data_IF_158977275555
#
_entry.id   IF_158977275555
#
_cell.length_a   1.000
_cell.length_b   1.000
_cell.length_c   1.000
_cell.angle_alpha   90.00
_cell.angle_beta   90.00
_cell.angle_gamma   90.00
#
_symmetry.space_group_name_H-M   'P 1'
#
loop_
_entity.id
_entity.type
_entity.pdbx_description
1 polymer ?
#
# COMPACT_ATOMS: atom_id res chain seq x y z
N UNK A 1 -1.61 15.39 -12.23
CA UNK A 1 -2.05 15.15 -11.28
C UNK A 1 -1.94 13.70 -10.95
N UNK A 2 -1.35 13.47 -9.94
CA UNK A 2 -0.55 12.03 -9.80
C UNK A 2 -1.73 10.74 -9.58
N UNK A 3 -2.81 11.13 -8.87
CA UNK A 3 -4.05 10.15 -8.28
C UNK A 3 -4.78 10.11 -9.05
N UNK A 4 -4.94 10.52 -10.37
CA UNK A 4 -5.90 10.77 -11.32
C UNK A 4 -6.48 12.17 -11.38
N UNK A 5 -7.50 12.54 -12.24
CA UNK A 5 -7.98 14.04 -12.26
C UNK A 5 -9.16 14.49 -11.46
N UNK A 6 -9.67 14.93 -10.87
CA UNK A 6 -10.73 15.45 -10.07
C UNK A 6 -12.11 16.05 -11.25
N UNK A 7 -13.16 16.30 -10.70
CA UNK A 7 -14.34 16.83 -11.57
C UNK A 7 -15.04 17.90 -10.67
N UNK A 8 -15.23 19.19 -11.40
CA UNK A 8 -16.15 20.05 -10.36
C UNK A 8 -15.23 21.11 -10.29
N UNK A 9 -15.51 21.97 -9.33
CA UNK A 9 -15.14 23.42 -8.67
C UNK A 9 -13.52 22.72 -8.54
N UNK A 10 -12.27 23.66 -8.73
CA UNK A 10 -11.11 23.89 -8.39
C UNK A 10 -11.32 24.96 -7.32
N UNK A 11 -11.21 24.59 -6.04
CA UNK A 11 -11.33 25.55 -5.08
C UNK A 11 -10.22 26.29 -4.28
N UNK A 12 -9.03 25.80 -4.59
CA UNK A 12 -7.41 26.63 -4.10
C UNK A 12 -6.76 26.53 -5.40
N UNK A 13 -5.51 27.66 -4.79
CA UNK A 13 -4.35 27.36 -5.69
C UNK A 13 -3.37 27.60 -5.37
N UNK A 14 -2.15 27.40 -5.11
CA UNK A 14 -0.92 27.96 -4.53
C UNK A 14 -0.78 27.98 -2.91
N UNK A 15 -1.52 26.70 -2.10
CA UNK A 15 -1.56 26.66 -0.54
C UNK A 15 -0.57 26.86 0.01
N UNK A 16 -0.33 27.59 0.72
CA UNK A 16 0.79 27.88 1.51
C UNK A 16 0.98 28.11 2.94
N UNK A 17 0.99 26.14 3.78
CA UNK A 17 0.61 26.40 4.89
C UNK A 17 1.87 26.66 5.64
N UNK A 18 1.51 27.09 7.22
CA UNK A 18 2.71 27.66 8.24
C UNK A 18 3.23 25.83 8.38
N UNK A 19 2.32 25.19 8.34
CA UNK A 19 2.71 23.49 9.26
C UNK A 19 2.09 23.85 10.64
N UNK A 20 1.61 24.26 11.15
CA UNK A 20 0.79 24.42 12.12
C UNK A 20 -0.90 24.30 12.51
N UNK A 21 -1.34 24.83 11.37
CA UNK A 21 -2.63 24.89 10.93
C UNK A 21 -3.19 23.49 11.09
N UNK A 22 -4.45 23.71 11.76
CA UNK A 22 -5.12 22.18 11.96
C UNK A 22 -5.72 21.36 10.38
N UNK A 23 -6.34 23.03 9.74
CA UNK A 23 -7.44 22.26 8.38
C UNK A 23 -6.90 23.49 7.37
N UNK A 24 -6.66 22.47 6.05
CA UNK A 24 -5.95 22.84 4.28
C UNK A 24 -6.75 24.21 4.20
N UNK A 25 -8.01 24.27 4.90
CA UNK A 25 -8.58 25.70 4.66
C UNK A 25 -8.32 26.64 5.01
N UNK A 26 -7.73 26.61 6.31
CA UNK A 26 -6.81 27.53 6.96
C UNK A 26 -5.85 28.46 6.72
N UNK A 27 -5.01 27.23 5.53
CA UNK A 27 -4.20 27.71 5.04
C UNK A 27 -4.20 28.86 4.31
N UNK A 28 -3.04 29.76 3.98
CA UNK A 28 -3.27 31.01 3.04
C UNK A 28 -3.02 30.79 2.11
N UNK A 29 -3.87 31.10 0.80
CA UNK A 29 -4.12 30.39 -0.92
C UNK A 29 -4.58 31.47 -1.64
N UNK A 30 -3.90 31.30 -2.79
CA UNK A 30 -4.71 32.78 -3.65
C UNK A 30 -6.42 32.73 -3.72
N UNK A 31 -6.83 33.99 -3.97
CA UNK A 31 -8.23 34.11 -4.53
C UNK A 31 -8.63 34.02 -5.50
N UNK A 32 -7.61 34.21 -6.52
CA UNK A 32 -8.00 33.69 -8.18
C UNK A 32 -7.50 32.98 -8.59
N UNK A 33 -7.99 31.89 -9.20
CA UNK A 33 -6.78 30.06 -9.74
C UNK A 33 -7.12 30.03 -11.24
N UNK A 34 -6.26 29.98 -12.37
CA UNK A 34 -5.72 29.13 -13.45
C UNK A 34 -6.08 28.10 -13.19
N UNK A 35 -5.27 27.12 -11.95
CA UNK A 35 -5.46 25.96 -12.28
C UNK A 35 -6.87 25.18 -13.06
N UNK A 36 -5.92 23.90 -13.66
CA UNK A 36 -6.67 22.96 -14.46
C UNK A 36 -7.20 22.00 -13.77
N UNK A 37 -8.06 20.62 -14.12
CA UNK A 37 -7.83 19.08 -12.96
C UNK A 37 -6.31 18.48 -13.64
N UNK A 38 -5.72 19.05 -13.95
CA UNK A 38 -4.43 18.63 -14.50
C UNK A 38 -3.67 18.53 -13.24
N UNK A 39 -3.64 19.49 -12.74
CA UNK A 39 -2.75 20.16 -11.24
C UNK A 39 -2.78 19.18 -10.33
N UNK A 40 -4.13 18.71 -10.13
CA UNK A 40 -4.92 18.11 -8.96
C UNK A 40 -3.40 17.54 -7.88
N UNK A 41 -3.63 18.46 -6.61
CA UNK A 41 -2.23 17.83 -5.95
C UNK A 41 -3.25 16.33 -5.22
N UNK A 42 -1.89 15.97 -4.24
CA UNK A 42 -2.43 14.71 -3.42
C UNK A 42 -1.50 14.34 -3.03
N UNK A 43 -1.59 13.59 -1.98
CA UNK A 43 -0.80 13.41 -0.49
C UNK A 43 -0.86 11.68 -0.09
N UNK A 44 0.40 11.08 -0.09
CA UNK A 44 0.77 9.88 0.83
C UNK A 44 1.19 10.09 2.03
N UNK A 45 -0.03 9.73 2.86
CA UNK A 45 0.39 9.98 4.36
C UNK A 45 1.23 8.73 5.29
N UNK A 46 2.23 8.75 5.86
CA UNK A 46 2.83 7.60 6.95
C UNK A 46 2.24 6.62 6.83
N UNK A 47 1.02 6.52 7.46
CA UNK A 47 0.02 5.45 7.92
C UNK A 47 -0.89 4.61 6.10
N UNK A 48 0.10 5.59 5.14
CA UNK A 48 -0.76 4.33 3.73
C UNK A 48 -0.24 3.43 3.71
N UNK A 49 -0.99 2.21 2.44
CA UNK A 49 -0.35 1.04 2.09
C UNK A 49 -0.62 0.80 1.52
N UNK A 50 0.75 0.27 0.52
CA UNK A 50 0.67 0.08 -0.88
C UNK A 50 1.06 -1.00 -1.35
N UNK A 51 0.70 -2.10 -2.15
CA UNK A 51 0.77 -3.69 -2.00
C UNK A 51 1.62 -3.35 -3.64
N UNK A 52 2.56 -4.55 -3.64
CA UNK A 52 2.84 -5.01 -4.93
C UNK A 52 3.25 -6.27 -5.01
N UNK A 53 3.48 -6.84 -6.09
CA UNK A 53 4.16 -8.44 -6.50
C UNK A 53 5.49 -7.79 -7.52
N UNK A 54 6.77 -8.19 -6.85
CA UNK A 54 8.04 -8.07 -7.50
C UNK A 54 8.56 -9.80 -8.21
N UNK A 55 9.17 -9.57 -8.92
CA UNK A 55 10.05 -10.81 -9.78
C UNK A 55 9.07 -11.85 -9.99
N UNK A 56 7.78 -11.66 -10.39
CA UNK A 56 6.77 -12.58 -10.76
C UNK A 56 6.93 -12.14 -12.76
N UNK A 57 6.26 -13.39 -13.14
CA UNK A 57 5.97 -13.46 -14.82
C UNK A 57 5.24 -11.93 -15.03
N UNK A 58 3.78 -11.61 -14.47
CA UNK A 58 2.91 -10.84 -14.45
C UNK A 58 2.67 -10.31 -13.01
N UNK A 59 1.66 -8.74 -13.00
CA UNK A 59 0.95 -8.55 -11.60
C UNK A 59 0.24 -9.64 -10.47
N UNK A 60 0.00 -10.70 -10.83
CA UNK A 60 -0.90 -12.00 -10.18
C UNK A 60 0.23 -12.69 -9.14
N UNK A 61 1.75 -12.62 -9.71
CA UNK A 61 2.74 -13.38 -8.85
C UNK A 61 3.77 -12.70 -8.48
N UNK A 62 4.75 -13.27 -7.67
CA UNK A 62 5.48 -12.53 -7.17
C UNK A 62 5.96 -12.28 -5.53
N UNK A 63 7.24 -12.11 -4.80
CA UNK A 63 7.45 -11.22 -4.01
C UNK A 63 5.92 -10.16 -3.30
N UNK A 64 5.68 -10.33 -1.80
CA UNK A 64 4.91 -9.52 -1.77
C UNK A 64 5.83 -8.52 -1.05
N UNK A 65 5.65 -7.58 -1.70
CA UNK A 65 5.84 -6.09 -0.77
C UNK A 65 5.13 -5.04 -0.53
N UNK A 66 5.38 -3.99 0.42
CA UNK A 66 4.06 -3.10 0.76
C UNK A 66 5.17 -1.75 1.27
N UNK A 67 4.61 -0.73 0.53
CA UNK A 67 5.44 0.77 0.98
C UNK A 67 4.40 0.87 2.12
N UNK A 68 5.38 1.46 3.04
CA UNK A 68 4.78 2.19 4.42
C UNK A 68 5.71 2.84 5.18
N UNK A 69 5.58 4.05 5.76
CA UNK A 69 6.11 4.97 6.55
C UNK A 69 7.55 5.37 5.39
N UNK A 70 7.13 5.19 4.22
CA UNK A 70 7.93 6.05 3.30
C UNK A 70 9.13 4.95 3.02
N UNK A 71 9.18 3.67 3.16
CA UNK A 71 9.68 2.59 2.45
C UNK A 71 9.25 1.22 1.66
N UNK A 72 9.79 0.66 0.88
CA UNK A 72 9.24 -0.69 0.94
C UNK A 72 9.92 -1.48 1.69
N UNK A 73 9.15 -2.20 1.64
CA UNK A 73 9.23 -3.93 3.16
C UNK A 73 8.49 -5.42 2.10
N UNK A 74 9.27 -6.00 2.90
CA UNK A 74 8.94 -7.39 2.91
C UNK A 74 7.68 -8.03 3.60
N UNK A 75 7.16 -8.65 3.47
CA UNK A 75 6.37 -9.52 4.57
C UNK A 75 6.65 -10.62 4.89
N UNK A 76 6.81 -11.32 6.36
CA UNK A 76 7.35 -12.10 6.49
C UNK A 76 6.56 -13.77 6.65
N UNK A 77 6.94 -14.73 6.15
CA UNK A 77 6.39 -15.70 5.59
C UNK A 77 5.98 -16.75 6.78
N UNK A 78 6.07 -16.21 8.16
CA UNK A 78 6.06 -16.92 9.41
C UNK A 78 4.72 -16.65 9.76
N UNK A 79 3.76 -16.05 9.56
CA UNK A 79 2.01 -15.20 9.51
C UNK A 79 1.51 -15.51 8.27
N UNK A 80 2.37 -15.41 7.13
CA UNK A 80 1.60 -15.60 5.87
C UNK A 80 0.89 -16.93 5.53
N UNK A 81 -0.28 -16.99 5.98
CA UNK A 81 -1.02 -18.53 5.79
C UNK A 81 -1.92 -17.97 4.48
N UNK A 82 -3.12 -19.16 4.17
CA UNK A 82 -3.67 -18.35 3.13
C UNK A 82 -4.77 -17.55 3.39
N UNK A 83 -5.29 -17.31 4.56
CA UNK A 83 -6.38 -15.77 4.57
C UNK A 83 -5.68 -15.08 3.97
N UNK A 84 -4.46 -14.58 4.52
CA UNK A 84 -3.49 -13.27 4.41
C UNK A 84 -3.57 -13.28 2.75
N UNK A 85 -3.04 -14.19 2.09
CA UNK A 85 -2.67 -14.92 1.07
C UNK A 85 -3.88 -14.93 -0.24
N UNK A 86 -5.17 -15.03 0.63
CA UNK A 86 -5.87 -14.83 -0.53
C UNK A 86 -6.82 -13.33 -0.65
N UNK A 87 -6.51 -12.95 0.77
CA UNK A 87 -7.14 -11.11 0.98
C UNK A 87 -6.33 -10.15 0.09
N UNK A 88 -4.83 -10.51 -0.12
CA UNK A 88 -3.90 -9.85 -1.37
C UNK A 88 -4.20 -10.27 -2.52
N UNK A 89 -4.39 -11.08 -2.70
CA UNK A 89 -5.13 -11.88 -4.18
C UNK A 89 -6.20 -11.25 -5.08
N UNK A 90 -7.51 -11.38 -3.67
CA UNK A 90 -8.32 -10.62 -4.23
C UNK A 90 -8.51 -8.86 -4.11
N UNK A 91 -7.56 -8.34 -3.19
CA UNK A 91 -7.31 -6.38 -3.09
C UNK A 91 -6.17 -6.28 -4.43
N UNK A 92 -5.91 -7.52 -4.76
CA UNK A 92 -5.26 -7.01 -6.31
C UNK A 92 -5.99 -7.34 -7.66
N UNK A 93 -7.41 -7.96 -7.63
CA UNK A 93 -8.03 -8.12 -8.47
C UNK A 93 -7.46 -9.40 -9.51
N UNK A 94 -6.75 -10.50 -8.30
CA UNK A 94 -6.02 -11.57 -9.07
C UNK A 94 -7.02 -12.75 -8.74
N UNK A 95 -8.08 -12.94 -8.11
CA UNK A 95 -9.10 -13.67 -7.66
C UNK A 95 -8.42 -14.14 -6.64
N UNK A 96 -8.24 -15.63 -6.42
CA UNK A 96 -7.76 -16.26 -4.69
C UNK A 96 -6.04 -16.63 -5.08
N UNK A 97 -5.78 -17.29 -3.61
CA UNK A 97 -4.32 -17.40 -3.37
C UNK A 97 -4.29 -19.03 -4.17
N UNK A 98 -3.31 -19.52 -5.12
CA UNK A 98 -2.45 -20.80 -5.23
C UNK A 98 -1.90 -21.33 -4.63
N UNK A 99 -0.58 -20.65 -4.70
CA UNK A 99 0.63 -20.75 -4.01
C UNK A 99 1.31 -19.76 -3.18
N UNK A 100 2.28 -20.03 -1.81
CA UNK A 100 2.78 -19.29 -0.77
C UNK A 100 4.60 -19.19 -1.06
N UNK A 101 4.98 -19.08 -2.33
CA UNK A 101 6.63 -19.14 -2.56
C UNK A 101 7.12 -18.40 -1.24
N UNK A 102 8.26 -18.72 -0.65
CA UNK A 102 9.44 -18.09 0.19
C UNK A 102 10.56 -17.41 -0.53
N UNK A 103 10.89 -16.32 -0.20
CA UNK A 103 11.89 -15.44 -0.88
C UNK A 103 13.19 -15.33 -0.21
N UNK A 104 13.96 -14.77 0.23
CA UNK A 104 15.02 -14.39 1.04
C UNK A 104 14.12 -12.11 0.67
N UNK A 105 15.17 -12.01 2.41
CA UNK A 105 14.57 -10.67 2.30
C UNK A 105 15.69 -9.63 1.73
N UNK A 106 14.74 -8.97 0.88
CA UNK A 106 15.79 -7.56 -0.12
C UNK A 106 15.42 -6.33 0.36
N UNK A 107 15.04 -6.13 0.98
CA UNK A 107 14.40 -4.69 1.64
C UNK A 107 14.48 -4.33 2.92
N UNK A 108 14.82 -3.14 3.64
CA UNK A 108 14.60 -3.03 4.98
C UNK A 108 14.23 -2.85 5.74
N UNK A 109 12.98 -3.07 5.49
CA UNK A 109 11.37 -3.18 6.22
C UNK A 109 10.89 -4.78 6.52
N UNK A 110 10.38 -5.19 7.70
CA UNK A 110 9.67 -6.26 7.64
C UNK A 110 8.33 -5.92 8.11
N UNK A 111 6.90 -6.74 7.42
CA UNK A 111 5.22 -6.61 7.76
C UNK A 111 5.32 -8.05 8.03
N UNK A 112 4.45 -7.62 9.15
CA UNK A 112 3.61 -9.02 9.65
C UNK A 112 2.14 -8.96 9.86
N UNK A 113 1.33 -9.35 9.02
CA UNK A 113 0.03 -9.46 8.86
C UNK A 113 -0.57 -10.33 10.30
N UNK A 114 -1.91 -10.65 10.40
CA UNK A 114 -2.86 -11.49 10.99
C UNK A 114 -3.96 -11.33 10.90
N UNK A 115 -4.35 -11.79 9.59
CA UNK A 115 -5.57 -11.85 9.27
C UNK A 115 -6.80 -12.63 9.82
N UNK A 116 -7.79 -11.92 10.14
CA UNK A 116 -9.13 -13.15 10.01
C UNK A 116 -9.89 -13.25 8.94
N UNK A 117 -11.26 -13.93 9.15
CA UNK A 117 -11.84 -14.65 8.18
C UNK A 117 -12.46 -13.37 6.75
N UNK A 118 -12.85 -11.65 7.81
CA UNK A 118 -13.50 -11.00 7.28
C UNK A 118 -13.04 -9.74 6.76
N UNK A 119 -11.53 -9.18 6.61
CA UNK A 119 -11.07 -8.08 6.44
C UNK A 119 -10.67 -8.22 4.68
N UNK A 120 -11.34 -6.58 4.33
CA UNK A 120 -11.29 -7.29 2.33
C UNK A 120 -9.85 -6.49 2.07
N UNK A 121 -9.00 -5.69 3.20
CA UNK A 121 -7.72 -5.94 2.72
C UNK A 121 -6.48 -5.84 3.65
N UNK A 122 -5.34 -6.16 3.74
CA UNK A 122 -4.35 -6.41 4.06
C UNK A 122 -4.08 -5.30 5.66
N UNK A 123 -4.25 -4.20 4.67
CA UNK A 123 -4.16 -2.92 6.14
C UNK A 123 -5.46 -3.00 7.16
N UNK A 124 -6.54 -3.71 6.92
CA UNK A 124 -7.35 -3.87 8.05
C UNK A 124 -7.21 -5.29 8.99
N UNK A 125 -6.26 -5.89 8.47
CA UNK A 125 -5.92 -6.93 9.40
C UNK A 125 -5.07 -6.34 10.80
N UNK A 126 -4.63 -7.06 11.51
CA UNK A 126 -3.58 -7.15 12.69
C UNK A 126 -2.61 -6.98 12.22
N UNK A 127 -1.57 -6.00 11.86
CA UNK A 127 -0.33 -5.93 11.71
C UNK A 127 0.91 -5.16 13.03
N UNK A 128 2.20 -5.31 12.37
CA UNK A 128 3.58 -4.99 13.05
C UNK A 128 4.26 -4.51 12.20
N UNK A 129 5.18 -3.52 12.11
CA UNK A 129 6.17 -3.29 10.73
C UNK A 129 7.38 -2.98 12.60
N UNK A 130 9.05 -3.70 11.39
CA UNK A 130 9.88 -4.04 12.19
C UNK A 130 10.00 -4.64 13.57
N UNK A 131 8.88 -5.44 13.93
CA UNK A 131 9.36 -6.46 15.28
C UNK A 131 10.00 -7.54 15.39
N UNK A 132 11.24 -7.68 15.97
CA UNK A 132 11.77 -8.84 15.47
C UNK A 132 11.73 -10.26 15.66
N UNK A 133 10.22 -10.06 16.92
CA UNK A 133 10.18 -11.80 17.08
C UNK A 133 8.93 -12.71 16.07
N UNK A 134 8.14 -12.15 15.55
CA UNK A 134 7.29 -12.71 14.29
C UNK A 134 8.85 -12.55 12.88
N UNK A 135 9.28 -12.33 12.78
CA UNK A 135 10.31 -12.12 11.54
C UNK A 135 11.90 -12.82 11.79
N UNK A 136 12.32 -13.08 13.04
CA UNK A 136 13.55 -14.03 13.44
C UNK A 136 13.85 -15.35 12.45
N UNK A 137 14.71 -14.83 12.02
CA UNK A 137 15.27 -16.22 11.04
C UNK A 137 13.74 -16.45 9.74
N UNK A 138 12.98 -15.59 9.81
CA UNK A 138 11.83 -16.04 8.28
C UNK A 138 12.37 -15.26 7.48
N UNK A 139 11.48 -16.15 6.17
CA UNK A 139 12.00 -14.94 4.54
C UNK A 139 10.63 -14.49 4.06
N UNK A 140 10.88 -13.92 3.04
CA UNK A 140 10.17 -12.85 2.77
C UNK A 140 9.16 -13.75 1.97
N UNK A 141 7.55 -13.25 2.20
CA UNK A 141 6.56 -13.70 1.97
C UNK A 141 6.22 -13.76 0.49
N UNK A 142 5.16 -14.21 -0.12
CA UNK A 142 5.45 -14.65 -1.79
C UNK A 142 3.99 -15.04 -1.47
N UNK A 143 2.89 -14.83 -3.03
CA UNK A 143 2.14 -15.25 -3.56
C UNK A 143 1.64 -15.39 -4.78
N UNK A 144 0.89 -16.53 -5.52
CA UNK A 144 0.96 -17.04 -7.03
C UNK A 144 -0.92 -16.90 -6.92
N UNK A 145 -1.37 -16.17 -7.29
CA UNK A 145 -2.50 -15.94 -7.56
C UNK A 145 -3.17 -16.78 -8.85
N UNK A 146 -4.29 -16.92 -8.81
CA UNK A 146 -5.43 -17.68 -10.02
C UNK A 146 -5.38 -16.67 -11.18
N UNK A 147 -5.58 -15.51 -11.09
CA UNK A 147 -5.71 -14.52 -12.00
C UNK A 147 -4.48 -14.10 -12.80
N UNK A 148 -4.98 -14.26 -14.21
CA UNK A 148 -3.84 -13.33 -14.99
C UNK A 148 -3.65 -12.10 -14.78
N UNK A 149 -2.88 -11.10 -14.33
CA UNK A 149 -3.47 -9.62 -14.59
C UNK A 149 -3.44 -9.27 -15.54
N UNK A 150 -4.54 -8.47 -15.66
CA UNK A 150 -5.15 -7.76 -16.54
C UNK A 150 -4.15 -6.33 -17.27
#
# INVERSE_FOLDING_TARGET
>A
AAFGRGHGPILRDDVGCEGHERHLWECPAEPEHDCSHKEDAGVVCSEHQEWRLSGGRDGCAGRVEVFFRGIWSTVCNSTWYEAEATVLCRTLGCGDALQRPSFGHTLPGRMVYLCGSLQPSLAQCRWTFNKSAPCYQSWAAGVVCNGTGS
#
